data_IF_537099269884
#
_entry.id   IF_537099269884
#
_cell.length_a   1.000
_cell.length_b   1.000
_cell.length_c   1.000
_cell.angle_alpha   90.00
_cell.angle_beta   90.00
_cell.angle_gamma   90.00
#
_symmetry.space_group_name_H-M   'P 1'
#
loop_
_entity.id
_entity.type
_entity.pdbx_description
1 polymer ?
#
# COMPACT_ATOMS: atom_id res chain seq x y z
N UNK A 1 7.02 -3.50 -4.07
CA UNK A 1 8.12 -3.48 -3.65
C UNK A 1 8.66 -5.21 -2.76
N UNK A 2 9.43 -5.46 -3.01
CA UNK A 2 10.05 -6.61 -1.90
C UNK A 2 10.76 -6.41 -0.93
N UNK A 3 10.68 -6.72 0.35
CA UNK A 3 10.74 -6.68 1.74
C UNK A 3 11.74 -7.77 1.78
N UNK A 4 13.04 -7.77 1.52
CA UNK A 4 13.85 -9.29 1.91
C UNK A 4 14.11 -9.00 3.86
N UNK A 5 13.79 -9.64 4.66
CA UNK A 5 14.19 -10.08 5.97
C UNK A 5 15.42 -11.05 5.79
N UNK A 6 16.43 -10.96 6.44
CA UNK A 6 17.64 -12.01 5.92
C UNK A 6 17.24 -13.62 7.14
N UNK A 7 16.91 -14.18 6.69
CA UNK A 7 16.65 -15.61 7.54
C UNK A 7 15.06 -15.44 8.26
N UNK A 8 14.33 -15.27 7.41
CA UNK A 8 12.74 -15.43 7.79
C UNK A 8 12.38 -16.69 6.51
N UNK A 9 11.82 -17.75 6.59
CA UNK A 9 10.70 -18.06 5.60
C UNK A 9 10.14 -17.06 5.19
N UNK A 10 9.74 -16.83 3.92
CA UNK A 10 9.39 -16.03 3.34
C UNK A 10 7.94 -16.24 3.63
N UNK A 11 6.93 -15.89 4.25
CA UNK A 11 5.51 -15.93 4.19
C UNK A 11 4.48 -14.69 3.44
N UNK A 12 4.24 -15.44 2.61
CA UNK A 12 3.39 -14.27 1.57
C UNK A 12 1.75 -14.40 2.17
N UNK A 13 1.44 -12.87 2.54
CA UNK A 13 -0.06 -12.94 3.23
C UNK A 13 -0.80 -11.77 2.64
N UNK A 14 -1.48 -12.71 2.29
CA UNK A 14 -2.67 -11.31 1.07
C UNK A 14 -3.84 -11.01 2.12
N UNK A 15 -3.60 -9.83 2.47
CA UNK A 15 -4.84 -9.17 3.35
C UNK A 15 -5.78 -8.36 2.16
N UNK A 16 -7.09 -9.05 2.13
CA UNK A 16 -8.07 -8.14 1.40
C UNK A 16 -9.45 -7.77 2.55
N UNK A 17 -9.42 -6.22 2.56
CA UNK A 17 -10.44 -5.34 2.77
C UNK A 17 -10.81 -4.46 2.17
N UNK A 18 -12.54 -4.39 2.56
CA UNK A 18 -13.06 -3.70 1.40
C UNK A 18 -13.27 -2.25 1.91
N UNK A 19 -12.53 -1.71 0.84
CA UNK A 19 -11.92 0.17 0.76
C UNK A 19 -13.55 0.81 0.92
N UNK A 20 -13.26 1.40 1.94
CA UNK A 20 -15.09 2.58 2.44
C UNK A 20 -14.32 3.87 2.89
N UNK A 21 -14.24 4.63 1.57
CA UNK A 21 -14.36 5.98 2.11
C UNK A 21 -15.36 7.07 3.02
N UNK A 22 -15.05 7.86 4.01
CA UNK A 22 -16.19 8.92 4.04
C UNK A 22 -15.96 9.85 3.00
N UNK A 23 -17.31 11.03 3.22
CA UNK A 23 -17.01 12.22 2.13
C UNK A 23 -16.56 13.01 2.08
N UNK A 24 -15.27 12.87 2.94
CA UNK A 24 -13.75 14.16 2.93
C UNK A 24 -12.95 13.04 2.09
N UNK A 25 -13.26 12.05 1.45
CA UNK A 25 -11.84 11.21 0.87
C UNK A 25 -11.04 10.66 1.82
N UNK A 26 -11.42 10.41 3.32
CA UNK A 26 -10.49 9.53 4.10
C UNK A 26 -11.29 8.34 4.25
N UNK A 27 -10.20 7.68 4.79
CA UNK A 27 -10.84 6.10 5.20
C UNK A 27 -11.93 5.92 6.39
N UNK A 28 -12.98 5.58 5.96
CA UNK A 28 -13.92 5.29 6.90
C UNK A 28 -13.39 4.47 8.35
N UNK A 29 -13.84 4.60 9.16
CA UNK A 29 -13.57 3.67 10.78
C UNK A 29 -14.00 2.73 10.46
N UNK A 30 -14.96 2.04 9.61
CA UNK A 30 -15.09 0.51 9.68
C UNK A 30 -13.66 -0.31 8.92
N UNK A 31 -13.13 0.58 7.85
CA UNK A 31 -12.07 0.39 6.95
C UNK A 31 -11.12 0.32 7.89
N UNK A 32 -10.90 1.39 8.64
CA UNK A 32 -9.38 1.55 9.41
C UNK A 32 -9.42 0.22 10.53
N UNK A 33 -10.55 -0.02 11.17
CA UNK A 33 -10.38 -0.69 11.82
C UNK A 33 -10.57 -2.11 11.63
N UNK A 34 -10.67 -2.41 10.68
CA UNK A 34 -10.98 -4.31 10.03
C UNK A 34 -9.26 -4.03 9.63
N UNK A 35 -8.40 -3.30 8.77
CA UNK A 35 -6.89 -2.94 8.80
C UNK A 35 -6.52 -3.15 10.04
N UNK A 36 -6.29 -2.73 11.00
CA UNK A 36 -6.32 -2.78 12.64
C UNK A 36 -6.12 -4.13 12.85
N UNK A 37 -7.59 -4.59 12.54
CA UNK A 37 -7.60 -5.70 13.62
C UNK A 37 -7.02 -6.87 12.14
N UNK A 38 -7.25 -6.92 10.80
CA UNK A 38 -6.25 -7.88 10.66
C UNK A 38 -4.53 -7.83 10.77
N UNK A 39 -3.84 -6.38 10.80
CA UNK A 39 -2.63 -6.35 10.88
C UNK A 39 -2.49 -6.84 12.24
N UNK A 40 -2.95 -6.73 13.39
CA UNK A 40 -2.80 -7.25 14.68
C UNK A 40 -3.30 -8.86 14.89
N UNK A 41 -4.06 -9.63 14.24
CA UNK A 41 -4.00 -10.92 14.19
C UNK A 41 -2.83 -11.62 13.51
N UNK A 42 -1.97 -10.59 12.65
CA UNK A 42 -0.73 -11.12 11.60
C UNK A 42 0.40 -10.39 12.91
N UNK A 43 0.74 -10.07 14.08
CA UNK A 43 1.65 -9.59 14.35
C UNK A 43 2.03 -8.35 13.28
N UNK A 44 1.47 -7.68 12.41
CA UNK A 44 1.73 -6.98 11.95
C UNK A 44 1.87 -5.47 12.64
N UNK A 45 2.70 -5.32 13.15
CA UNK A 45 2.86 -3.78 13.52
C UNK A 45 2.28 -2.44 12.13
N UNK A 46 1.23 -2.11 12.80
CA UNK A 46 0.56 -0.62 11.88
C UNK A 46 1.82 0.61 11.58
N UNK A 47 3.05 0.97 12.29
CA UNK A 47 4.02 1.75 11.38
C UNK A 47 4.47 1.15 10.06
N UNK A 48 5.09 -0.44 10.31
CA UNK A 48 5.48 -0.79 9.52
C UNK A 48 4.49 -0.74 8.13
N UNK A 49 2.92 -0.62 8.61
CA UNK A 49 1.86 -0.87 7.11
C UNK A 49 2.02 0.64 6.17
N UNK A 50 2.05 1.02 7.31
CA UNK A 50 2.06 2.61 6.77
C UNK A 50 3.35 3.10 5.79
N UNK A 51 4.30 2.32 6.68
CA UNK A 51 5.37 2.82 6.24
C UNK A 51 5.72 1.95 4.25
N UNK A 52 4.68 0.65 4.23
CA UNK A 52 4.77 -0.07 3.12
C UNK A 52 3.75 0.67 2.26
N UNK A 53 2.64 1.22 3.00
CA UNK A 53 1.53 2.19 1.65
C UNK A 53 2.68 3.08 1.22
N UNK A 54 3.12 3.83 2.14
CA UNK A 54 3.43 5.13 1.41
C UNK A 54 4.79 4.48 0.20
N UNK A 55 5.31 4.22 0.47
CA UNK A 55 6.61 3.39 -0.34
C UNK A 55 5.54 3.52 -1.99
N UNK A 56 4.67 2.03 -1.13
CA UNK A 56 3.86 1.77 -2.03
C UNK A 56 3.00 2.85 -3.48
N UNK A 57 2.81 3.81 -2.51
CA UNK A 57 2.01 4.62 -3.26
C UNK A 57 3.43 5.46 -3.99
N UNK A 58 4.69 6.41 -3.30
CA UNK A 58 5.78 6.81 -4.25
C UNK A 58 5.58 6.11 -5.39
N UNK A 59 6.48 4.77 -5.23
CA UNK A 59 6.90 3.72 -6.46
C UNK A 59 5.45 3.64 -7.80
N UNK A 60 3.94 3.48 -7.31
CA UNK A 60 3.02 4.19 -7.90
C UNK A 60 2.87 5.68 -9.11
N UNK A 61 3.25 6.69 -7.93
CA UNK A 61 2.98 7.85 -8.70
C UNK A 61 4.77 8.08 -9.08
N UNK A 62 5.56 7.59 -9.11
CA UNK A 62 7.04 7.48 -9.88
C UNK A 62 6.57 6.96 -11.11
N UNK A 63 6.57 5.26 -11.15
CA UNK A 63 6.08 4.71 -12.20
C UNK A 63 4.99 5.48 -13.63
N UNK A 64 3.51 5.95 -12.70
CA UNK A 64 2.32 6.94 -12.79
C UNK A 64 3.34 8.31 -14.30
N UNK A 65 4.35 8.70 -13.36
CA UNK A 65 4.62 10.08 -14.16
C UNK A 65 5.81 9.70 -15.26
N UNK A 66 6.55 8.79 -14.71
CA UNK A 66 7.37 8.29 -16.24
C UNK A 66 6.31 7.72 -17.55
N UNK A 67 5.46 6.81 -17.62
CA UNK A 67 4.71 6.80 -18.42
C UNK A 67 3.78 7.68 -19.11
N UNK A 68 3.66 9.11 -18.15
CA UNK A 68 3.21 10.19 -18.93
C UNK A 68 4.38 10.95 -19.33
N UNK A 69 5.73 10.87 -19.32
CA UNK A 69 6.61 11.49 -20.01
C UNK A 69 6.55 11.03 -21.19
N UNK A 70 7.10 9.27 -20.79
CA UNK A 70 7.49 8.60 -22.18
C UNK A 70 6.33 8.93 -23.36
N UNK A 71 4.96 9.04 -23.47
CA UNK A 71 3.87 9.63 -24.24
C UNK A 71 4.16 11.02 -24.52
N UNK A 72 4.80 11.40 -23.89
CA UNK A 72 5.18 13.48 -24.21
C UNK A 72 6.20 13.55 -25.23
N UNK A 73 7.21 12.57 -25.01
CA UNK A 73 8.50 12.59 -25.35
C UNK A 73 8.26 11.92 -27.17
N UNK A 74 7.42 10.99 -26.85
CA UNK A 74 7.05 10.17 -28.70
C UNK A 74 5.72 10.68 -28.95
N UNK A 75 5.54 11.92 -28.08
CA UNK A 75 4.48 12.76 -29.32
C UNK A 75 5.14 14.03 -29.75
N UNK A 76 6.18 14.51 -29.47
CA UNK A 76 6.82 15.47 -30.07
C UNK A 76 8.06 14.71 -31.33
#
# INVERSE_FOLDING_TARGET
MKIKRPMTQQTEIVISVALHTSNNGHLSNATVSNMEYMLEYHEIGFDSVMEIIEQTLQEIYYSARDLAREIFVANI
#
